data_IF_808569032970
#
_entry.id   IF_808569032970
#
_cell.length_a   1.000
_cell.length_b   1.000
_cell.length_c   1.000
_cell.angle_alpha   90.00
_cell.angle_beta   90.00
_cell.angle_gamma   90.00
#
_symmetry.space_group_name_H-M   'P 1'
#
loop_
_entity.id
_entity.type
_entity.pdbx_description
1 polymer ?
#
# COMPACT_ATOMS: atom_id res chain seq x y z
N UNK A 1 11.72 11.59 2.83
CA UNK A 1 12.13 13.40 2.85
C UNK A 1 11.79 13.48 1.48
N UNK A 2 10.30 14.26 1.46
CA UNK A 2 9.59 14.48 0.20
C UNK A 2 10.14 15.63 -0.39
N UNK A 3 10.79 15.01 -1.80
CA UNK A 3 11.30 16.38 -2.55
C UNK A 3 10.97 16.52 -4.17
N UNK A 4 9.67 15.87 -4.12
CA UNK A 4 8.82 15.74 -5.29
C UNK A 4 7.61 15.87 -5.56
N UNK A 5 6.93 15.32 -4.55
CA UNK A 5 5.30 15.38 -4.40
C UNK A 5 4.91 16.48 -3.19
N UNK A 6 3.86 16.85 -3.79
CA UNK A 6 2.89 17.23 -2.67
C UNK A 6 2.03 16.51 -1.61
N UNK A 7 2.37 16.45 -0.40
CA UNK A 7 1.99 15.69 0.96
C UNK A 7 0.40 15.27 0.82
N UNK A 8 -0.41 16.32 0.27
CA UNK A 8 -1.68 16.72 0.60
C UNK A 8 -2.37 15.87 -0.89
N UNK A 9 -1.38 15.56 -2.22
CA UNK A 9 -1.98 15.02 -3.38
C UNK A 9 -2.09 13.49 -2.99
N UNK A 10 -2.97 12.88 -3.95
CA UNK A 10 -3.00 11.45 -4.13
C UNK A 10 -1.53 10.56 -4.27
N UNK A 11 -0.97 11.20 -5.30
CA UNK A 11 1.15 10.90 -5.32
C UNK A 11 1.41 10.96 -4.12
N UNK A 12 1.25 11.93 -3.35
CA UNK A 12 2.11 12.11 -1.96
C UNK A 12 1.68 11.11 -0.84
N UNK A 13 0.04 11.17 -0.97
CA UNK A 13 0.03 9.77 -0.11
C UNK A 13 0.32 7.98 -0.63
N UNK A 14 0.91 7.79 -2.19
CA UNK A 14 1.19 6.13 -1.82
C UNK A 14 2.97 6.40 -1.72
N UNK A 15 4.01 7.60 -1.99
CA UNK A 15 4.97 8.02 -1.51
C UNK A 15 4.81 7.64 -0.05
N UNK A 16 3.90 8.75 0.60
CA UNK A 16 3.88 8.07 1.75
C UNK A 16 3.89 6.73 2.77
N UNK A 17 2.88 5.62 1.85
CA UNK A 17 3.43 4.18 1.95
C UNK A 17 4.99 3.65 2.18
N UNK A 18 4.94 4.35 0.78
CA UNK A 18 6.60 3.68 0.50
C UNK A 18 7.74 4.30 1.29
N UNK A 19 7.38 5.97 2.15
CA UNK A 19 8.73 6.37 3.09
C UNK A 19 8.31 6.01 4.30
N UNK A 20 7.05 5.43 4.76
CA UNK A 20 6.50 4.87 5.97
C UNK A 20 6.91 3.12 5.92
N UNK A 21 6.69 2.25 5.09
CA UNK A 21 7.53 0.93 4.75
C UNK A 21 8.94 1.10 4.82
N UNK A 22 9.64 2.36 4.61
CA UNK A 22 10.94 2.06 4.37
C UNK A 22 11.48 2.27 6.47
N UNK A 23 10.58 3.43 6.92
CA UNK A 23 10.99 3.41 8.18
C UNK A 23 10.76 2.88 9.15
N UNK A 24 9.87 1.96 9.09
CA UNK A 24 9.15 0.76 10.26
C UNK A 24 9.11 -0.47 9.55
N UNK A 25 9.79 -1.15 8.45
CA UNK A 25 10.09 -2.03 8.20
C UNK A 25 11.25 -3.22 9.27
N UNK A 26 12.03 -2.40 9.95
CA UNK A 26 13.17 -2.76 11.00
C UNK A 26 12.39 -3.26 12.13
N UNK A 27 11.24 -2.52 13.01
CA UNK A 27 10.93 -2.80 14.02
C UNK A 27 9.39 -3.27 13.96
N UNK A 28 8.27 -2.79 13.57
CA UNK A 28 7.10 -2.61 13.26
C UNK A 28 6.54 -3.99 12.14
N UNK A 29 6.75 -3.52 10.84
CA UNK A 29 5.96 -4.44 10.01
C UNK A 29 6.64 -6.03 10.02
N UNK A 30 8.24 -6.20 10.17
CA UNK A 30 8.42 -7.76 10.12
C UNK A 30 8.35 -8.16 11.68
N UNK A 31 7.31 -7.83 12.30
CA UNK A 31 7.10 -8.49 13.57
C UNK A 31 8.58 -8.42 14.48
N UNK A 32 9.41 -7.20 14.69
CA UNK A 32 10.30 -6.65 15.30
C UNK A 32 11.78 -7.64 14.79
N UNK A 33 12.32 -8.75 13.66
CA UNK A 33 13.08 -8.99 13.59
C UNK A 33 14.59 -8.70 12.41
N UNK A 34 13.93 -7.33 12.36
CA UNK A 34 14.47 -6.64 11.14
C UNK A 34 14.41 -7.43 9.00
N UNK A 35 14.90 -6.46 8.68
CA UNK A 35 14.81 -7.12 7.14
C UNK A 35 15.88 -7.97 7.23
N UNK A 36 15.70 -9.32 6.30
CA UNK A 36 16.26 -10.83 5.91
C UNK A 36 17.52 -10.17 5.36
N UNK A 37 18.36 -11.09 6.28
CA UNK A 37 20.17 -9.99 5.52
C UNK A 37 19.90 -10.74 4.23
N UNK A 38 20.72 -9.79 3.08
CA UNK A 38 20.35 -9.61 1.90
C UNK A 38 19.51 -9.05 0.86
N UNK A 39 18.53 -8.44 1.49
CA UNK A 39 17.17 -8.04 0.82
C UNK A 39 17.35 -6.25 1.32
N UNK A 40 17.26 -5.40 0.68
CA UNK A 40 17.15 -3.87 0.66
C UNK A 40 15.81 -3.58 1.12
N UNK A 41 16.05 -1.68 1.60
CA UNK A 41 14.49 -1.43 2.09
C UNK A 41 13.51 -1.66 0.76
N UNK A 42 13.96 -1.27 -0.25
CA UNK A 42 13.37 -1.05 -1.49
C UNK A 42 12.36 -2.37 -1.49
N UNK A 43 13.56 -3.57 -1.69
CA UNK A 43 11.95 -4.91 -1.46
C UNK A 43 10.88 -4.33 -0.41
N UNK A 44 10.70 -4.17 0.17
CA UNK A 44 9.65 -4.57 1.18
C UNK A 44 8.84 -3.25 0.90
N UNK A 45 9.14 -2.13 0.40
CA UNK A 45 8.23 -0.70 -0.07
C UNK A 45 7.49 -1.23 -1.15
N UNK A 46 8.56 -1.51 -2.30
CA UNK A 46 7.57 -1.77 -3.55
C UNK A 46 7.47 -3.09 -3.69
N UNK A 47 5.91 -3.35 -4.24
CA UNK A 47 5.25 -4.66 -4.25
C UNK A 47 4.90 -5.86 -3.32
N UNK A 48 5.46 -5.17 -2.09
CA UNK A 48 4.71 -5.70 -0.74
C UNK A 48 3.95 -4.72 0.20
N UNK A 49 4.56 -3.64 0.49
CA UNK A 49 3.70 -3.23 1.48
C UNK A 49 3.33 -1.39 0.81
N UNK A 50 3.79 -1.15 -0.08
CA UNK A 50 3.37 0.09 -1.20
C UNK A 50 1.68 -0.11 -1.79
N UNK A 51 0.56 1.10 -1.14
CA UNK A 51 -0.31 1.21 -1.89
C UNK A 51 -0.51 1.44 -3.50
N UNK A 52 -1.10 0.81 -4.42
CA UNK A 52 -0.81 1.23 -5.78
C UNK A 52 -0.63 2.56 -6.42
N UNK A 53 0.10 2.75 -7.40
CA UNK A 53 0.26 4.16 -7.44
C UNK A 53 -1.30 4.58 -8.30
N UNK A 54 -1.86 3.80 -9.23
CA UNK A 54 -3.43 3.95 -9.81
C UNK A 54 -4.14 3.09 -9.72
N UNK A 55 -5.57 3.48 -9.57
CA UNK A 55 -6.03 2.39 -9.07
C UNK A 55 -6.79 1.14 -10.33
N UNK A 56 -6.27 1.37 -11.87
CA UNK A 56 -5.93 1.15 -13.26
C UNK A 56 -4.94 -0.53 -12.85
N UNK A 57 -3.61 0.02 -11.93
CA UNK A 57 -2.90 -0.62 -11.85
C UNK A 57 -3.01 -2.02 -11.76
N UNK A 58 -2.73 -2.77 -13.32
CA UNK A 58 -2.50 -4.47 -12.94
C UNK A 58 -1.11 -4.91 -12.12
N UNK A 59 -0.96 -4.54 -10.59
CA UNK A 59 -0.33 -4.97 -9.72
C UNK A 59 -0.95 -6.09 -8.72
N UNK A 60 -0.24 -6.50 -7.95
CA UNK A 60 -0.37 -7.36 -6.37
C UNK A 60 0.18 -6.30 -5.72
N UNK A 61 -1.16 -5.67 -4.88
CA UNK A 61 -0.86 -4.74 -4.37
C UNK A 61 -2.02 -4.71 -3.16
N UNK A 62 -1.63 -4.19 -2.20
CA UNK A 62 -2.92 -3.41 -0.79
C UNK A 62 -2.57 -2.01 -1.07
N UNK A 63 -3.85 -2.03 -1.29
CA UNK A 63 -4.44 -0.45 -1.39
C UNK A 63 -4.81 -0.22 0.07
N UNK A 64 -4.22 0.81 0.82
CA UNK A 64 -4.02 0.59 2.17
C UNK A 64 -4.43 2.08 3.19
N UNK A 65 -4.55 3.01 1.77
CA UNK A 65 -4.70 4.23 1.97
C UNK A 65 -5.61 5.32 1.52
N UNK A 66 -6.15 4.82 0.36
CA UNK A 66 -6.75 5.73 -0.52
C UNK A 66 -8.50 4.83 -0.70
N UNK A 67 -9.23 5.76 -0.21
CA UNK A 67 -11.08 5.57 -0.37
C UNK A 67 -10.96 5.84 -2.03
N UNK A 68 -11.64 4.80 -2.59
CA UNK A 68 -11.94 5.42 -4.05
C UNK A 68 -13.87 5.76 -3.84
N UNK A 69 -14.52 6.10 -4.68
CA UNK A 69 -15.87 5.95 -4.77
C UNK A 69 -16.30 5.24 -6.11
N UNK A 70 -17.99 4.35 -6.06
CA UNK A 70 -18.50 3.75 -7.45
C UNK A 70 -18.71 4.99 -8.36
N UNK A 71 -18.51 6.26 -7.38
CA UNK A 71 -19.10 7.34 -8.71
C UNK A 71 -18.29 8.34 -9.33
N UNK A 72 -16.65 7.17 -9.17
CA UNK A 72 -15.63 7.80 -9.44
C UNK A 72 -15.23 7.66 -11.32
N UNK A 73 -15.13 8.50 -12.39
CA UNK A 73 -15.42 8.26 -13.76
C UNK A 73 -14.60 7.10 -14.60
N UNK A 74 -13.52 6.44 -13.49
CA UNK A 74 -12.58 5.14 -13.17
C UNK A 74 -12.70 3.68 -12.90
N UNK A 75 -14.41 3.76 -12.06
CA UNK A 75 -14.94 2.71 -11.54
C UNK A 75 -14.62 1.77 -12.29
N UNK A 76 -14.83 1.57 -13.57
CA UNK A 76 -14.65 0.25 -14.67
C UNK A 76 -13.45 -0.19 -14.92
N UNK A 77 -12.33 0.59 -14.53
CA UNK A 77 -10.60 -0.07 -14.82
C UNK A 77 -10.55 -0.07 -13.58
N UNK A 78 -11.01 -0.01 -12.37
CA UNK A 78 -10.57 -0.21 -10.67
C UNK A 78 -10.22 -1.94 -10.74
N UNK A 79 -8.71 -2.07 -10.50
CA UNK A 79 -8.52 -3.30 -9.95
C UNK A 79 -7.99 -3.76 -8.91
N UNK A 80 -8.27 -2.66 -7.75
CA UNK A 80 -7.85 -2.23 -6.49
C UNK A 80 -8.91 -2.12 -5.02
N UNK A 81 -8.68 -2.46 -4.18
CA UNK A 81 -9.70 -2.21 -2.87
C UNK A 81 -10.51 -0.76 -2.73
N UNK A 82 -12.36 -0.84 -2.91
CA UNK A 82 -12.20 0.73 -2.77
C UNK A 82 -12.20 1.45 -1.46
N UNK A 83 -12.44 0.79 -0.29
CA UNK A 83 -12.31 1.42 0.66
C UNK A 83 -11.36 0.26 1.78
N UNK A 84 -9.99 0.44 2.28
CA UNK A 84 -9.63 -0.17 2.71
C UNK A 84 -9.99 -0.48 4.34
N UNK A 85 -10.39 0.58 4.96
CA UNK A 85 -11.05 1.05 6.04
C UNK A 85 -12.28 0.06 6.62
N UNK A 86 -12.70 -0.36 5.67
CA UNK A 86 -13.38 -1.55 5.86
C UNK A 86 -13.50 -2.95 5.59
N UNK A 87 -12.84 -3.15 4.51
CA UNK A 87 -11.99 -4.34 3.75
C UNK A 87 -11.54 -4.85 4.81
N UNK A 88 -10.07 -3.88 5.54
CA UNK A 88 -9.10 -5.13 6.46
C UNK A 88 -9.25 -3.98 8.23
N UNK A 89 -10.25 -5.17 8.56
CA UNK A 89 -10.17 -4.48 10.09
C UNK A 89 -9.67 -5.55 10.94
N UNK A 90 -9.01 -6.86 10.39
CA UNK A 90 -7.91 -7.57 10.82
C UNK A 90 -7.02 -8.05 9.74
N UNK A 91 -5.67 -8.89 10.71
CA UNK A 91 -4.81 -9.19 9.79
C UNK A 91 -5.72 -11.12 9.00
N UNK A 92 -6.73 -11.78 9.71
CA UNK A 92 -7.60 -12.07 9.13
C UNK A 92 -8.30 -12.20 7.32
N UNK A 93 -8.96 -10.78 7.64
CA UNK A 93 -9.37 -10.02 6.67
C UNK A 93 -8.51 -10.07 5.55
N UNK A 94 -7.32 -9.31 5.92
CA UNK A 94 -6.07 -9.43 4.75
C UNK A 94 -5.63 -10.62 4.14
N UNK A 95 -5.74 -11.91 5.02
CA UNK A 95 -5.45 -13.13 4.47
C UNK A 95 -6.37 -13.59 3.91
N UNK A 96 -7.27 -13.42 4.07
CA UNK A 96 -8.59 -13.94 3.08
C UNK A 96 -8.66 -13.17 1.87
N UNK A 97 -8.48 -11.60 1.79
CA UNK A 97 -8.16 -11.19 1.14
C UNK A 97 -6.63 -11.49 -0.21
N UNK A 98 -5.96 -11.65 0.38
CA UNK A 98 -4.60 -12.15 -0.84
C UNK A 98 -5.33 -13.99 -1.11
N UNK A 99 -5.60 -14.57 -0.59
CA UNK A 99 -6.47 -15.71 -0.71
C UNK A 99 -7.05 -16.04 -1.95
N UNK A 100 -8.37 -15.15 -1.90
CA UNK A 100 -9.13 -15.42 -3.41
C UNK A 100 -9.25 -14.77 -4.46
#
# INVERSE_FOLDING_TARGET
>A
YYMGYRMLDKDGSITYTHEMTHNSDQDNYLGGYGRRSGLGPEFFAKGLLQAPDQPSDATITINSILKHKTSDSTEGQRLQVLDPTTRFNDAADLQNYVHN
#
